data_IF_765573131360
#
_entry.id   IF_765573131360
#
_cell.length_a   1.000
_cell.length_b   1.000
_cell.length_c   1.000
_cell.angle_alpha   90.00
_cell.angle_beta   90.00
_cell.angle_gamma   90.00
#
_symmetry.space_group_name_H-M   'P 1'
#
loop_
_entity.id
_entity.type
_entity.pdbx_description
1 polymer ?
#
# COMPACT_ATOMS: atom_id res chain seq x y z
N UNK A 1 7.67 -46.16 8.31
CA UNK A 1 7.94 -44.44 9.06
C UNK A 1 6.86 -43.66 7.80
N UNK A 2 6.13 -43.02 8.92
CA UNK A 2 5.13 -42.16 7.76
C UNK A 2 5.64 -40.64 7.27
N UNK A 3 5.54 -40.75 5.83
CA UNK A 3 6.67 -39.28 5.60
C UNK A 3 5.48 -38.26 6.43
N UNK A 4 6.41 -37.22 7.19
CA UNK A 4 5.82 -35.80 7.82
C UNK A 4 4.99 -35.50 7.21
N UNK A 5 3.73 -34.89 7.65
CA UNK A 5 3.19 -33.62 6.34
C UNK A 5 4.78 -32.70 6.07
N UNK A 6 5.01 -32.06 4.92
CA UNK A 6 5.51 -30.72 4.67
C UNK A 6 5.12 -29.57 5.91
N UNK A 7 5.91 -29.14 6.72
CA UNK A 7 5.31 -27.99 7.90
C UNK A 7 4.89 -26.77 6.64
N UNK A 8 3.65 -26.52 7.45
CA UNK A 8 2.65 -25.52 6.30
C UNK A 8 3.83 -24.28 6.49
N UNK A 9 3.31 -23.26 5.24
CA UNK A 9 4.69 -22.24 5.25
C UNK A 9 4.23 -21.18 6.07
N UNK A 10 5.34 -20.32 6.64
CA UNK A 10 4.95 -19.54 7.42
C UNK A 10 4.40 -18.38 6.67
N UNK A 11 3.75 -17.45 7.82
CA UNK A 11 2.61 -16.05 7.40
C UNK A 11 4.07 -15.05 6.31
N UNK A 12 5.09 -15.35 6.97
CA UNK A 12 6.20 -14.62 5.76
C UNK A 12 6.39 -15.10 4.45
N UNK A 13 6.64 -16.42 4.43
CA UNK A 13 6.88 -17.26 3.38
C UNK A 13 5.36 -17.05 2.47
N UNK A 14 4.52 -17.04 3.05
CA UNK A 14 3.19 -17.35 1.99
C UNK A 14 3.15 -15.55 1.75
N UNK A 15 3.33 -14.93 2.37
CA UNK A 15 3.61 -13.04 2.06
C UNK A 15 4.18 -13.24 0.77
N UNK A 16 5.49 -13.22 0.84
CA UNK A 16 6.43 -13.74 -0.10
C UNK A 16 6.35 -14.33 -1.27
N UNK A 17 5.41 -15.31 -1.29
CA UNK A 17 4.90 -16.23 -2.29
C UNK A 17 3.69 -15.15 -2.89
N UNK A 18 2.78 -14.75 -2.60
CA UNK A 18 1.83 -14.03 -2.56
C UNK A 18 2.32 -12.58 -3.42
N UNK A 19 3.27 -12.32 -2.81
CA UNK A 19 3.95 -10.92 -3.30
C UNK A 19 4.29 -11.34 -5.09
N UNK A 20 5.03 -12.53 -4.95
CA UNK A 20 5.01 -12.95 -6.28
C UNK A 20 3.98 -13.39 -7.36
N UNK A 21 2.72 -12.99 -7.22
CA UNK A 21 1.62 -13.83 -7.85
C UNK A 21 1.66 -12.41 -8.99
N UNK A 22 1.29 -13.03 -10.45
CA UNK A 22 1.59 -11.67 -11.11
C UNK A 22 -0.31 -11.62 -11.80
N UNK A 23 -1.28 -12.97 -11.14
CA UNK A 23 -2.28 -12.49 -11.82
C UNK A 23 -3.00 -11.41 -10.76
N UNK A 24 -3.89 -10.35 -10.33
CA UNK A 24 -4.08 -9.54 -9.64
C UNK A 24 -4.77 -9.81 -8.81
N UNK A 25 -6.43 -10.80 -9.53
CA UNK A 25 -7.27 -11.11 -8.40
C UNK A 25 -6.83 -12.49 -7.60
N UNK A 26 -5.68 -13.60 -7.71
CA UNK A 26 -5.00 -14.22 -7.15
C UNK A 26 -4.24 -13.71 -6.06
N UNK A 27 -3.76 -12.93 -6.19
CA UNK A 27 -2.70 -12.08 -5.38
C UNK A 27 -3.95 -11.03 -4.57
N UNK A 28 -4.77 -10.69 -4.69
CA UNK A 28 -6.22 -10.36 -4.03
C UNK A 28 -6.31 -11.19 -2.91
N UNK A 29 -6.89 -12.44 -3.38
CA UNK A 29 -7.67 -13.44 -2.98
C UNK A 29 -6.19 -14.02 -2.01
N UNK A 30 -4.95 -14.20 -2.19
CA UNK A 30 -4.25 -14.25 -1.20
C UNK A 30 -3.74 -13.66 -0.02
N UNK A 31 -3.65 -12.33 -0.25
CA UNK A 31 -3.85 -11.25 1.12
C UNK A 31 -4.96 -11.44 1.84
N UNK A 32 -6.58 -11.75 1.40
CA UNK A 32 -7.68 -12.26 2.14
C UNK A 32 -7.21 -13.41 2.94
N UNK A 33 -6.68 -14.53 2.15
CA UNK A 33 -6.60 -15.61 3.14
C UNK A 33 -5.25 -15.41 4.14
N UNK A 34 -4.19 -14.51 3.48
CA UNK A 34 -3.38 -14.25 5.12
C UNK A 34 -3.53 -13.89 6.32
N UNK A 35 -4.56 -12.75 5.94
CA UNK A 35 -5.38 -12.12 7.02
C UNK A 35 -6.55 -12.71 7.51
N UNK A 36 -6.66 -13.92 6.85
CA UNK A 36 -7.86 -14.59 7.37
C UNK A 36 -7.13 -15.67 8.25
N UNK A 37 -5.90 -16.39 7.84
CA UNK A 37 -5.18 -17.56 8.77
C UNK A 37 -5.10 -16.83 10.10
N UNK A 38 -3.92 -15.20 9.66
CA UNK A 38 -3.50 -14.71 10.94
C UNK A 38 -4.83 -13.99 12.05
N UNK A 39 -6.23 -13.68 11.37
CA UNK A 39 -7.26 -13.38 12.59
C UNK A 39 -7.44 -14.80 13.01
N UNK A 40 -7.34 -16.07 12.82
CA UNK A 40 -7.97 -17.11 13.11
C UNK A 40 -6.69 -17.62 14.45
N UNK A 41 -5.86 -17.52 14.22
CA UNK A 41 -4.74 -18.15 15.16
C UNK A 41 -4.85 -17.68 16.91
N UNK A 42 -4.58 -18.82 17.74
CA UNK A 42 -5.71 -18.98 19.07
C UNK A 42 -5.20 -17.55 19.52
N UNK A 43 -3.78 -17.76 19.91
CA UNK A 43 -3.26 -16.73 20.84
C UNK A 43 -1.53 -16.16 19.87
N UNK A 44 -0.49 -15.66 20.85
CA UNK A 44 0.30 -15.15 20.11
C UNK A 44 1.43 -15.48 20.01
N UNK A 45 1.31 -17.00 20.93
CA UNK A 45 2.48 -18.07 20.40
C UNK A 45 2.12 -18.61 19.73
N UNK A 46 0.94 -19.26 19.05
CA UNK A 46 0.59 -19.74 17.61
C UNK A 46 0.92 -18.73 16.29
N UNK A 47 0.77 -17.21 16.93
CA UNK A 47 0.87 -15.94 15.59
C UNK A 47 2.17 -16.16 15.69
N UNK A 48 3.24 -15.99 16.85
CA UNK A 48 4.93 -15.89 16.37
C UNK A 48 5.29 -17.71 16.04
N UNK A 49 5.02 -18.35 16.17
CA UNK A 49 5.14 -19.86 15.96
C UNK A 49 4.90 -19.63 13.68
N UNK A 50 3.14 -19.54 13.34
CA UNK A 50 3.20 -19.33 12.01
C UNK A 50 3.38 -18.04 11.56
N UNK A 51 4.00 -17.18 11.96
CA UNK A 51 4.81 -16.06 11.45
C UNK A 51 6.33 -16.27 11.17
N UNK A 52 6.51 -17.15 11.72
CA UNK A 52 8.25 -17.28 12.12
C UNK A 52 9.28 -16.24 11.70
N UNK A 53 9.39 -14.88 12.50
CA UNK A 53 10.08 -13.66 12.05
C UNK A 53 11.75 -13.77 12.24
N UNK A 54 12.33 -15.10 12.39
CA UNK A 54 13.34 -15.09 12.19
C UNK A 54 13.76 -16.42 11.01
N UNK A 55 13.07 -16.54 10.46
CA UNK A 55 12.79 -17.35 9.12
C UNK A 55 13.82 -16.42 8.13
N UNK A 56 14.90 -17.50 7.64
CA UNK A 56 15.96 -16.73 6.63
C UNK A 56 14.94 -16.77 5.13
N UNK A 57 14.16 -15.66 4.65
CA UNK A 57 13.55 -16.10 3.96
C UNK A 57 14.18 -15.20 2.67
N UNK A 58 14.34 -15.94 1.19
CA UNK A 58 14.41 -15.29 -0.09
C UNK A 58 13.78 -15.81 -1.03
N UNK A 59 13.64 -14.07 -1.50
CA UNK A 59 13.06 -14.84 -3.22
C UNK A 59 13.70 -16.00 -4.06
N UNK A 60 12.83 -16.76 -4.90
CA UNK A 60 13.35 -17.62 -5.97
C UNK A 60 14.44 -16.88 -6.98
N UNK A 61 15.42 -17.31 -7.46
CA UNK A 61 16.30 -16.04 -8.36
C UNK A 61 15.70 -16.06 -9.92
N UNK A 62 14.13 -17.06 -10.11
CA UNK A 62 13.87 -16.38 -11.19
C UNK A 62 12.26 -15.29 -10.95
N UNK A 63 12.51 -15.57 -9.72
CA UNK A 63 11.32 -14.62 -9.39
C UNK A 63 11.52 -13.08 -9.48
N UNK A 64 10.72 -12.09 -9.92
CA UNK A 64 10.68 -11.17 -10.11
C UNK A 64 9.80 -10.37 -8.93
N UNK A 65 10.08 -9.42 -8.01
CA UNK A 65 9.26 -8.51 -6.93
C UNK A 65 8.81 -7.06 -7.00
N UNK A 66 7.80 -6.73 -7.14
CA UNK A 66 6.97 -7.54 -7.15
C UNK A 66 6.26 -9.01 -8.42
N UNK A 67 5.34 -9.77 -8.00
CA UNK A 67 5.10 -10.23 -9.50
C UNK A 67 4.11 -9.29 -10.44
N UNK A 68 4.25 -9.07 -11.36
CA UNK A 68 3.80 -8.00 -12.14
C UNK A 68 3.16 -8.51 -13.48
N UNK A 69 1.67 -8.34 -13.12
CA UNK A 69 0.69 -8.64 -14.19
C UNK A 69 1.30 -8.29 -15.89
N UNK A 70 1.05 -8.93 -17.00
CA UNK A 70 1.47 -8.56 -18.34
C UNK A 70 0.83 -7.34 -18.73
N UNK A 71 -0.56 -6.47 -18.25
CA UNK A 71 -1.19 -5.90 -18.32
C UNK A 71 -1.82 -4.73 -17.17
N UNK A 72 -1.45 -3.87 -16.41
CA UNK A 72 -1.25 -2.48 -18.09
C UNK A 72 -0.25 -2.31 -18.39
N UNK A 73 0.21 -1.94 -19.25
CA UNK A 73 1.22 -1.28 -20.20
C UNK A 73 1.78 -0.42 -18.97
N UNK A 74 3.15 -0.61 -18.75
CA UNK A 74 3.72 0.56 -17.74
C UNK A 74 3.97 1.49 -18.79
N UNK A 75 3.74 3.21 -18.59
CA UNK A 75 4.31 4.39 -19.14
C UNK A 75 4.65 5.29 -18.42
N UNK A 76 5.75 6.10 -18.67
CA UNK A 76 6.31 7.16 -17.89
C UNK A 76 5.14 7.79 -17.51
N UNK A 77 5.15 8.81 -16.20
CA UNK A 77 4.07 9.31 -15.30
C UNK A 77 3.61 10.43 -16.55
N UNK A 78 4.16 11.21 -17.70
CA UNK A 78 3.52 12.16 -18.13
C UNK A 78 2.69 11.41 -19.47
N UNK A 79 3.14 10.34 -19.56
CA UNK A 79 2.46 9.27 -20.88
C UNK A 79 1.21 8.58 -20.82
N UNK A 80 0.61 9.19 -19.50
CA UNK A 80 -1.00 8.08 -19.13
C UNK A 80 -1.63 9.16 -19.16
N UNK A 81 -3.20 8.38 -19.72
CA UNK A 81 -4.07 9.38 -20.44
C UNK A 81 -4.65 10.67 -19.38
N UNK A 82 -5.52 11.16 -20.01
CA UNK A 82 -6.04 12.19 -19.29
C UNK A 82 -7.72 11.34 -18.51
N UNK A 83 -7.43 12.39 -17.24
CA UNK A 83 -7.83 11.18 -16.54
C UNK A 83 -9.60 12.49 -16.01
N UNK A 84 -10.12 12.97 -16.94
CA UNK A 84 -11.24 13.86 -16.83
C UNK A 84 -12.54 13.18 -16.21
N UNK A 85 -12.65 13.23 -15.09
CA UNK A 85 -14.11 12.39 -14.61
C UNK A 85 -15.35 12.70 -15.31
N UNK A 86 -15.20 13.87 -16.12
CA UNK A 86 -16.23 14.60 -16.88
C UNK A 86 -17.40 13.52 -18.25
N UNK A 87 -16.23 12.71 -18.61
CA UNK A 87 -16.30 12.03 -20.01
C UNK A 87 -16.26 10.42 -19.37
N UNK A 88 -17.42 9.48 -19.94
CA UNK A 88 -17.55 8.16 -19.14
C UNK A 88 -15.75 7.62 -19.29
N UNK A 89 -14.81 7.57 -20.60
CA UNK A 89 -13.54 7.41 -20.78
C UNK A 89 -12.57 7.36 -19.99
N UNK A 90 -12.89 9.18 -19.52
CA UNK A 90 -12.05 9.80 -18.24
C UNK A 90 -12.29 9.48 -16.98
N UNK A 91 -13.32 9.18 -16.83
CA UNK A 91 -14.24 7.97 -15.53
C UNK A 91 -13.40 6.86 -15.16
N UNK A 92 -13.48 6.14 -16.24
CA UNK A 92 -12.62 4.60 -16.56
C UNK A 92 -11.29 4.71 -16.27
N UNK A 93 -10.85 5.88 -17.34
CA UNK A 93 -9.09 6.01 -16.86
C UNK A 93 -8.78 6.71 -15.36
N UNK A 94 -9.62 7.40 -14.66
CA UNK A 94 -9.63 7.92 -13.00
C UNK A 94 -9.80 6.84 -12.14
N UNK A 95 -10.41 5.53 -12.75
CA UNK A 95 -10.81 4.78 -11.87
C UNK A 95 -9.61 3.65 -11.78
N UNK A 96 -9.13 3.23 -13.07
CA UNK A 96 -8.78 2.53 -13.44
C UNK A 96 -6.84 2.43 -13.00
N UNK A 97 -6.43 4.52 -12.82
CA UNK A 97 -5.67 4.35 -12.35
C UNK A 97 -5.55 4.28 -11.00
N UNK A 98 -6.87 4.49 -10.04
CA UNK A 98 -6.98 4.10 -8.55
C UNK A 98 -6.83 2.96 -8.26
N UNK A 99 -7.06 1.85 -9.20
CA UNK A 99 -7.17 0.33 -8.95
C UNK A 99 -5.70 -0.08 -9.17
N UNK A 100 -5.14 0.72 -9.83
CA UNK A 100 -3.44 0.20 -10.20
C UNK A 100 -2.57 0.65 -8.98
N UNK A 101 -2.81 1.71 -8.37
CA UNK A 101 -2.44 1.91 -6.97
C UNK A 101 -2.66 1.37 -6.20
N UNK A 102 -4.29 0.87 -5.48
CA UNK A 102 -4.55 -0.07 -4.56
C UNK A 102 -4.12 -1.47 -4.90
N UNK A 103 -4.15 -1.62 -6.57
CA UNK A 103 -3.16 -3.39 -6.47
C UNK A 103 -1.79 -3.00 -5.89
N UNK A 104 -1.03 -1.69 -6.19
CA UNK A 104 0.39 -1.29 -5.81
C UNK A 104 0.67 -1.42 -4.44
N UNK A 105 -0.78 -0.89 -3.08
CA UNK A 105 -0.74 -0.99 -2.05
C UNK A 105 -0.39 -2.19 -1.42
N UNK A 106 -1.22 -3.88 -2.18
CA UNK A 106 -1.30 -4.74 -1.89
C UNK A 106 0.27 -5.20 -2.16
N UNK A 107 1.27 -5.02 -2.61
CA UNK A 107 2.46 -5.21 -2.68
C UNK A 107 3.24 -4.34 -1.65
N UNK A 108 3.29 -3.66 -1.68
CA UNK A 108 3.80 -2.51 -0.82
C UNK A 108 3.89 -3.35 0.83
N UNK A 109 2.38 -3.32 1.01
CA UNK A 109 2.28 -4.05 2.37
C UNK A 109 2.47 -5.59 2.37
N UNK A 110 2.43 -6.18 1.26
CA UNK A 110 2.98 -7.98 1.45
C UNK A 110 4.36 -7.50 1.51
N UNK A 111 4.89 -7.16 1.09
CA UNK A 111 5.90 -6.39 1.06
C UNK A 111 6.98 -6.50 2.46
N UNK A 112 6.14 -5.82 3.43
CA UNK A 112 6.83 -4.80 4.30
C UNK A 112 6.63 -6.50 5.26
N UNK A 113 5.65 -7.14 5.42
CA UNK A 113 5.54 -8.62 6.13
C UNK A 113 6.33 -9.38 5.84
N UNK A 114 6.93 -9.96 4.27
CA UNK A 114 7.85 -10.91 4.26
C UNK A 114 9.23 -10.43 4.26
N UNK A 115 9.69 -9.06 4.32
CA UNK A 115 10.93 -8.74 3.46
C UNK A 115 11.53 -8.48 5.37
N UNK A 116 11.00 -7.69 6.25
CA UNK A 116 11.84 -7.45 7.36
C UNK A 116 11.61 -8.56 8.63
N UNK A 117 12.34 -9.24 8.73
CA UNK A 117 12.73 -9.98 9.99
C UNK A 117 12.47 -9.37 11.09
N UNK A 118 12.17 -10.45 12.57
CA UNK A 118 12.94 -10.05 13.86
C UNK A 118 11.59 -8.73 14.65
N UNK A 119 10.70 -8.27 13.68
CA UNK A 119 9.97 -7.39 13.92
C UNK A 119 9.07 -8.19 14.79
N UNK A 120 8.25 -7.16 15.80
CA UNK A 120 7.41 -7.58 17.19
C UNK A 120 6.00 -7.86 16.24
N UNK A 121 5.16 -8.85 16.84
CA UNK A 121 4.00 -9.02 16.19
C UNK A 121 3.06 -8.43 15.70
N UNK A 122 2.65 -7.05 16.40
CA UNK A 122 1.76 -6.35 16.08
C UNK A 122 2.25 -5.44 14.78
N UNK A 123 3.74 -5.42 14.11
CA UNK A 123 4.10 -5.16 12.96
C UNK A 123 3.21 -5.32 11.83
N UNK A 124 3.72 -7.31 12.12
CA UNK A 124 3.41 -8.52 11.16
C UNK A 124 1.19 -8.43 11.01
N UNK A 125 0.68 -8.07 12.10
CA UNK A 125 -0.44 -7.86 12.30
C UNK A 125 -1.03 -7.09 11.44
N UNK A 126 -0.32 -5.80 11.37
CA UNK A 126 -0.45 -4.43 11.36
C UNK A 126 -0.56 -4.63 9.20
N UNK A 127 0.68 -4.64 8.88
CA UNK A 127 0.91 -4.82 7.44
C UNK A 127 -0.02 -5.86 6.67
N UNK A 128 -0.31 -7.34 7.64
CA UNK A 128 -1.19 -8.38 6.89
C UNK A 128 -2.78 -7.60 6.88
N UNK A 129 -2.99 -6.88 7.67
CA UNK A 129 -4.56 -6.00 7.50
C UNK A 129 -4.61 -5.18 6.30
N UNK A 130 -3.10 -4.28 6.66
CA UNK A 130 -3.51 -3.36 5.00
C UNK A 130 -3.30 -3.80 3.91
N UNK A 131 -2.50 -5.68 4.18
CA UNK A 131 -2.53 -6.04 2.32
C UNK A 131 -4.19 -6.48 2.14
N UNK A 132 -4.90 -6.87 3.29
CA UNK A 132 -6.27 -7.26 3.09
C UNK A 132 -7.29 -6.19 2.91
N UNK A 133 -7.13 -5.19 3.39
CA UNK A 133 -8.15 -3.62 3.10
C UNK A 133 -7.64 -3.09 1.59
N UNK A 134 -6.19 -3.12 1.31
CA UNK A 134 -6.10 -2.83 0.01
C UNK A 134 -6.99 -3.94 -0.97
N UNK A 135 -6.40 -5.40 -0.80
CA UNK A 135 -6.96 -6.16 -1.60
C UNK A 135 -8.95 -6.32 -1.54
N UNK A 136 -8.84 -5.31 -0.98
CA UNK A 136 -10.96 -4.84 -0.76
C UNK A 136 -11.05 -3.77 -1.45
N UNK A 137 -9.91 -2.77 -1.71
CA UNK A 137 -10.45 -1.75 -1.76
C UNK A 137 -10.17 -1.58 -3.69
N UNK A 138 -8.82 -2.83 -4.24
CA UNK A 138 -8.87 -3.17 -5.58
C UNK A 138 -10.11 -3.83 -6.24
N UNK A 139 -10.32 -5.05 -5.03
CA UNK A 139 -11.90 -5.59 -6.03
C UNK A 139 -12.72 -4.66 -5.77
N UNK A 140 -13.20 -3.92 -5.05
CA UNK A 140 -14.73 -2.43 -4.96
C UNK A 140 -14.09 -2.06 -6.56
N UNK A 141 -13.00 -1.34 -6.68
CA UNK A 141 -12.47 -0.59 -7.88
C UNK A 141 -12.92 -1.04 -8.96
N UNK A 142 -12.00 -2.24 -8.67
CA UNK A 142 -12.31 -2.84 -10.14
C UNK A 142 -13.89 -3.72 -10.61
N UNK A 143 -14.56 -3.68 -9.53
CA UNK A 143 -15.98 -4.34 -9.88
C UNK A 143 -16.45 -2.93 -10.44
N UNK A 144 -16.29 -1.88 -9.73
CA UNK A 144 -16.32 -0.21 -10.22
C UNK A 144 -16.81 0.00 -12.23
N UNK A 145 -15.13 -0.60 -12.06
CA UNK A 145 -14.37 -0.19 -13.43
C UNK A 145 -15.48 -0.83 -14.77
N UNK A 146 -15.72 -2.44 -13.97
CA UNK A 146 -15.60 -3.35 -14.74
C UNK A 146 -17.70 -3.35 -15.02
N UNK A 147 -17.97 -2.23 -14.33
CA UNK A 147 -19.67 -1.88 -14.88
C UNK A 147 -19.52 -1.02 -15.44
N UNK A 148 -18.45 0.05 -16.03
CA UNK A 148 -18.34 0.64 -16.92
C UNK A 148 -17.57 0.48 -18.18
N UNK A 149 -17.60 -0.88 -18.26
CA UNK A 149 -17.53 -1.30 -19.47
C UNK A 149 -15.95 -1.86 -19.89
N UNK A 150 -14.86 -1.43 -18.57
CA UNK A 150 -13.14 -1.57 -18.37
C UNK A 150 -12.98 -2.66 -17.90
N UNK A 151 -11.87 -2.92 -17.24
CA UNK A 151 -11.05 -3.95 -16.54
C UNK A 151 -9.87 -3.50 -16.06
N UNK A 152 -9.37 -3.76 -15.05
CA UNK A 152 -7.97 -3.50 -14.41
C UNK A 152 -6.80 -4.03 -15.67
N UNK A 153 -6.09 -3.46 -16.27
CA UNK A 153 -5.32 -3.67 -17.56
C UNK A 153 -5.54 -3.14 -18.36
N UNK A 154 -6.67 -2.72 -19.01
CA UNK A 154 -7.05 -2.70 -20.04
C UNK A 154 -6.58 -1.10 -20.80
N UNK A 155 -6.18 0.03 -19.37
CA UNK A 155 -5.49 1.38 -19.80
C UNK A 155 -4.25 1.58 -19.16
N UNK A 156 -3.18 1.91 -20.09
CA UNK A 156 -1.67 2.19 -19.44
C UNK A 156 -1.58 2.59 -17.69
N UNK A 157 -0.75 2.53 -16.96
CA UNK A 157 -0.50 3.02 -15.23
C UNK A 157 1.28 3.52 -15.55
N UNK A 158 1.45 3.84 -14.69
CA UNK A 158 3.25 4.15 -14.31
C UNK A 158 3.51 3.46 -12.69
N UNK A 159 4.68 3.13 -12.67
CA UNK A 159 5.24 2.23 -11.86
C UNK A 159 5.99 2.81 -10.64
N UNK A 160 5.52 4.27 -10.51
CA UNK A 160 5.99 5.31 -9.58
C UNK A 160 6.41 5.01 -8.25
N UNK A 161 5.47 4.12 -7.10
CA UNK A 161 5.43 3.44 -5.77
C UNK A 161 6.84 2.82 -5.48
N UNK A 162 6.76 1.77 -6.62
CA UNK A 162 7.74 0.11 -6.00
C UNK A 162 9.41 0.88 -6.57
N UNK A 163 9.59 2.03 -6.99
CA UNK A 163 10.82 2.30 -6.74
C UNK A 163 11.57 2.93 -5.75
N UNK A 164 10.71 2.98 -4.31
CA UNK A 164 11.11 3.47 -3.17
C UNK A 164 11.16 2.62 -2.66
N UNK A 165 10.32 1.43 -2.58
CA UNK A 165 10.34 0.25 -1.85
C UNK A 165 11.63 -0.31 -2.25
N UNK A 166 12.15 -0.67 -3.56
CA UNK A 166 14.07 -1.05 -3.55
C UNK A 166 14.66 -0.28 -3.35
N UNK A 167 14.60 1.09 -3.01
CA UNK A 167 15.99 1.81 -2.64
C UNK A 167 15.75 1.70 -1.07
N UNK A 168 14.80 1.33 -0.10
CA UNK A 168 14.93 1.05 1.33
C UNK A 168 14.82 -0.69 1.66
N UNK A 169 15.17 -1.46 0.26
CA UNK A 169 14.40 -2.63 0.84
C UNK A 169 15.97 -3.14 1.79
N UNK A 170 16.74 -2.29 2.55
CA UNK A 170 17.65 -3.32 3.09
C UNK A 170 17.24 -2.28 4.60
N UNK A 171 16.55 -1.42 4.79
CA UNK A 171 16.46 -1.00 5.40
C UNK A 171 14.85 -0.11 6.28
N UNK A 172 14.46 -0.95 7.18
CA UNK A 172 13.04 -0.87 7.97
C UNK A 172 12.48 0.49 8.25
N UNK A 173 13.26 1.13 8.70
CA UNK A 173 13.19 2.75 9.01
C UNK A 173 13.18 3.71 7.73
N UNK A 174 13.77 3.71 7.04
CA UNK A 174 13.59 4.18 5.34
C UNK A 174 12.77 4.09 4.95
N UNK A 175 12.05 2.09 5.08
CA UNK A 175 10.47 1.61 4.47
C UNK A 175 9.72 2.45 5.06
N UNK A 176 9.57 2.49 6.56
CA UNK A 176 8.60 3.22 7.03
C UNK A 176 8.48 4.59 7.12
N UNK A 177 9.62 5.48 6.90
CA UNK A 177 9.79 6.87 6.81
C UNK A 177 8.89 7.14 5.26
N UNK A 178 9.32 6.15 4.30
CA UNK A 178 9.88 7.34 2.76
C UNK A 178 8.50 6.71 1.91
N UNK A 179 7.84 5.19 2.80
CA UNK A 179 6.20 4.86 1.15
C UNK A 179 5.18 4.88 1.95
N UNK A 180 4.81 4.29 3.46
CA UNK A 180 3.48 4.56 4.01
C UNK A 180 3.44 6.22 4.14
N UNK A 181 4.59 6.66 5.13
CA UNK A 181 4.00 8.10 5.44
C UNK A 181 4.22 9.02 4.31
N UNK A 182 5.14 8.68 3.43
CA UNK A 182 5.45 10.22 2.37
C UNK A 182 4.31 9.54 1.36
N UNK A 183 4.46 8.57 0.49
CA UNK A 183 4.09 8.17 -0.90
C UNK A 183 2.53 8.14 -0.77
N UNK A 184 1.97 7.17 0.15
CA UNK A 184 0.64 6.93 0.28
C UNK A 184 0.03 7.65 0.84
N UNK A 185 0.64 8.12 2.14
CA UNK A 185 -0.18 9.62 2.43
C UNK A 185 -0.35 10.81 1.40
N UNK A 186 0.15 10.37 0.54
CA UNK A 186 -0.63 11.57 -1.12
C UNK A 186 -2.11 10.55 -1.29
N UNK A 187 -2.31 9.90 -1.13
CA UNK A 187 -3.60 9.53 -1.16
C UNK A 187 -5.09 10.53 -0.23
N UNK A 188 -4.59 10.96 0.89
CA UNK A 188 -5.08 11.72 2.10
C UNK A 188 -5.23 13.09 1.52
N UNK A 189 -4.45 13.31 0.57
CA UNK A 189 -4.47 15.08 0.35
C UNK A 189 -5.02 14.72 -1.69
N UNK A 190 -5.14 13.78 -2.22
CA UNK A 190 -5.46 13.66 -3.86
C UNK A 190 -7.33 13.30 -3.53
N UNK A 191 -7.50 12.37 -2.63
CA UNK A 191 -8.68 11.66 -2.61
C UNK A 191 -10.15 12.67 -2.35
N UNK A 192 -9.58 13.98 -1.85
CA UNK A 192 -10.90 14.90 -1.44
C UNK A 192 -11.31 15.66 -2.75
N UNK A 193 -9.95 15.52 -3.35
CA UNK A 193 -9.92 16.72 -4.59
C UNK A 193 -10.60 15.67 -5.78
N UNK A 194 -10.16 14.73 -5.74
CA UNK A 194 -10.79 13.62 -6.87
C UNK A 194 -12.40 13.53 -6.25
N UNK A 195 -12.91 13.28 -5.60
CA UNK A 195 -14.25 13.46 -4.88
C UNK A 195 -15.18 14.76 -4.96
N UNK A 196 -14.45 15.93 -4.94
CA UNK A 196 -14.86 17.21 -5.24
C UNK A 196 -15.17 17.48 -6.46
N UNK A 197 -14.57 16.49 -7.65
CA UNK A 197 -15.05 16.76 -8.83
C UNK A 197 -15.84 15.60 -9.33
N UNK A 198 -15.91 14.16 -8.54
CA UNK A 198 -16.66 13.46 -9.25
C UNK A 198 -18.12 14.18 -8.71
N UNK A 199 -18.30 14.76 -7.13
CA UNK A 199 -19.65 15.58 -7.11
C UNK A 199 -20.59 16.62 -8.45
N UNK A 200 -19.26 16.76 -8.91
CA UNK A 200 -20.01 18.28 -10.09
C UNK A 200 -20.25 17.21 -11.29
N UNK A 201 -19.77 16.18 -11.11
CA UNK A 201 -20.27 14.92 -12.48
C UNK A 201 -21.63 14.74 -12.01
N UNK A 202 -21.62 14.10 -10.61
CA UNK A 202 -23.02 13.77 -10.27
C UNK A 202 -24.02 13.00 -11.19
N UNK A 203 -23.49 11.72 -11.72
CA UNK A 203 -23.83 10.64 -12.61
C UNK A 203 -23.81 9.83 -11.30
N UNK A 204 -24.75 8.64 -11.28
CA UNK A 204 -24.67 7.69 -10.84
C UNK A 204 -23.30 6.74 -10.84
N UNK A 205 -22.79 6.75 -11.94
CA UNK A 205 -20.85 6.21 -11.49
C UNK A 205 -20.38 7.26 -10.96
N UNK A 206 -20.40 8.46 -11.34
CA UNK A 206 -19.52 9.03 -9.75
C UNK A 206 -20.00 8.73 -8.74
N UNK A 207 -20.97 8.83 -8.24
CA UNK A 207 -21.60 8.61 -7.21
C UNK A 207 -20.92 7.45 -6.60
N UNK A 208 -20.99 5.97 -7.37
CA UNK A 208 -20.91 4.77 -6.62
C UNK A 208 -19.21 5.39 -6.45
N UNK A 209 -18.52 5.86 -7.71
CA UNK A 209 -16.84 6.36 -7.40
C UNK A 209 -16.44 6.81 -5.73
N UNK A 210 -17.32 7.86 -5.99
CA UNK A 210 -17.35 8.26 -4.13
C UNK A 210 -17.33 7.78 -3.23
N UNK A 211 -18.65 6.91 -2.85
CA UNK A 211 -18.85 5.83 -1.97
C UNK A 211 -17.84 4.51 -2.01
N UNK A 212 -17.07 4.05 -2.89
CA UNK A 212 -15.60 3.97 -2.54
C UNK A 212 -14.67 4.41 -2.38
N UNK A 213 -14.67 5.81 -2.79
CA UNK A 213 -13.88 6.27 -2.30
C UNK A 213 -13.29 6.55 -0.67
N UNK A 214 -14.57 6.99 -0.17
CA UNK A 214 -15.21 7.16 1.43
C UNK A 214 -14.35 6.29 1.90
N UNK A 215 -14.68 4.94 1.65
CA UNK A 215 -14.19 3.39 2.18
C UNK A 215 -12.88 3.85 2.13
N UNK A 216 -12.03 3.87 1.41
CA UNK A 216 -10.79 4.14 1.07
C UNK A 216 -10.15 4.93 1.88
N UNK A 217 -10.24 6.31 1.95
CA UNK A 217 -9.98 7.57 2.61
C UNK A 217 -10.39 7.02 4.01
N UNK A 218 -11.28 6.34 4.36
CA UNK A 218 -11.15 5.60 5.90
C UNK A 218 -9.97 4.95 6.11
N UNK A 219 -10.00 3.79 5.71
CA UNK A 219 -8.73 2.72 5.99
C UNK A 219 -7.29 3.85 5.61
N UNK A 220 -7.05 4.34 5.07
CA UNK A 220 -5.79 4.69 4.28
C UNK A 220 -5.77 5.94 5.57
N UNK A 221 -6.44 6.73 6.26
CA UNK A 221 -5.61 7.41 7.48
C UNK A 221 -5.14 6.35 8.47
N UNK A 222 -5.85 5.07 8.74
CA UNK A 222 -5.38 4.16 9.26
C UNK A 222 -3.62 3.28 8.95
N UNK A 223 -3.85 3.64 7.69
CA UNK A 223 -2.34 2.79 6.91
C UNK A 223 -1.45 3.63 7.27
N UNK A 224 -1.74 5.16 6.86
CA UNK A 224 -0.39 6.17 7.28
C UNK A 224 -0.17 6.02 8.51
N UNK A 225 -0.80 5.91 9.26
CA UNK A 225 -0.94 6.08 11.09
C UNK A 225 -0.27 4.90 11.23
N UNK A 226 -0.90 4.05 11.10
CA UNK A 226 0.23 2.61 10.82
C UNK A 226 2.11 2.60 10.19
N UNK A 227 1.99 3.12 9.70
CA UNK A 227 3.64 3.95 9.10
C UNK A 227 3.98 4.64 9.63
N UNK A 228 3.26 5.95 10.48
CA UNK A 228 3.83 6.59 11.40
C UNK A 228 4.67 6.31 12.78
N UNK A 229 3.59 5.48 13.13
CA UNK A 229 3.66 4.60 14.62
C UNK A 229 5.20 3.46 14.65
N UNK A 230 5.13 2.96 13.29
CA UNK A 230 6.36 1.74 12.76
C UNK A 230 7.50 3.14 12.46
N UNK A 231 7.73 3.96 12.07
CA UNK A 231 8.75 5.20 11.80
C UNK A 231 9.32 5.50 13.66
N UNK A 232 7.92 6.08 14.00
CA UNK A 232 8.21 6.89 15.57
C UNK A 232 8.95 5.32 16.54
N UNK A 233 8.58 4.16 16.38
CA UNK A 233 9.18 3.14 17.54
C UNK A 233 10.06 2.53 17.10
N UNK A 234 10.79 2.60 15.25
CA UNK A 234 12.43 2.45 14.78
C UNK A 234 12.88 3.70 15.54
N UNK A 235 12.71 4.64 14.90
CA UNK A 235 13.82 5.63 15.79
C UNK A 235 13.71 5.57 17.34
N UNK A 236 12.90 4.86 18.24
CA UNK A 236 12.91 5.38 19.69
C UNK A 236 14.30 4.46 20.04
N UNK A 237 13.91 2.96 19.49
CA UNK A 237 14.66 1.93 19.49
C UNK A 237 16.16 2.10 18.85
N UNK A 238 16.46 2.96 18.15
CA UNK A 238 17.78 3.29 17.62
C UNK A 238 18.22 4.56 17.95
N UNK A 239 17.54 5.64 19.13
CA UNK A 239 17.74 6.36 19.55
C UNK A 239 18.08 7.95 18.39
N UNK A 240 17.46 7.83 17.40
CA UNK A 240 17.26 8.73 16.12
C UNK A 240 15.98 9.41 16.60
N UNK A 241 16.20 10.97 16.05
CA UNK A 241 15.23 11.99 16.59
C UNK A 241 14.69 11.96 14.88
N UNK A 242 12.87 11.58 14.94
CA UNK A 242 12.57 11.11 14.20
C UNK A 242 11.98 12.80 12.94
N UNK A 243 12.39 13.55 13.27
CA UNK A 243 11.98 14.92 11.76
C UNK A 243 13.19 14.97 11.34
N UNK A 244 14.31 14.90 12.05
CA UNK A 244 15.52 15.57 11.24
C UNK A 244 15.84 13.53 10.71
N UNK A 245 15.61 13.05 10.99
CA UNK A 245 16.41 11.54 10.44
C UNK A 245 15.29 11.40 9.47
N UNK A 246 13.93 11.78 9.16
CA UNK A 246 13.38 11.94 8.43
C UNK A 246 13.48 12.52 6.97
N UNK A 247 14.22 14.42 7.26
CA UNK A 247 15.06 14.96 6.36
C UNK A 247 16.16 14.04 5.70
N UNK A 248 16.85 13.49 6.59
CA UNK A 248 18.27 13.00 6.14
C UNK A 248 17.95 11.69 4.95
N UNK A 249 16.63 10.81 5.46
CA UNK A 249 16.39 9.90 4.20
C UNK A 249 15.55 10.10 3.07
N UNK A 250 14.82 11.39 3.57
CA UNK A 250 14.26 12.05 2.27
C UNK A 250 15.36 12.69 1.18
N UNK A 251 16.40 13.38 1.41
CA UNK A 251 17.46 13.52 0.94
C UNK A 251 18.40 12.71 0.37
N UNK A 252 18.73 11.08 1.14
CA UNK A 252 19.47 10.27 0.43
C UNK A 252 18.63 9.16 -0.39
N UNK A 253 17.38 9.34 -0.57
CA UNK A 253 16.88 8.48 -1.05
C UNK A 253 16.03 9.07 -2.71
N UNK A 254 16.02 10.45 -2.37
CA UNK A 254 15.28 11.57 -3.31
C UNK A 254 14.05 11.36 -3.56
N UNK A 255 13.18 11.08 -2.05
CA UNK A 255 12.15 11.13 -1.82
C UNK A 255 11.24 12.45 -2.60
N UNK A 256 10.33 12.17 -3.74
CA UNK A 256 9.50 13.14 -3.88
C UNK A 256 9.07 14.01 -3.46
N UNK A 257 8.69 15.63 -3.54
CA UNK A 257 8.72 16.96 -2.86
C UNK A 257 7.28 17.11 -2.92
N UNK A 258 6.47 16.70 -1.77
CA UNK A 258 5.13 16.62 -1.37
C UNK A 258 4.42 17.98 -2.16
N UNK A 259 3.17 18.00 -2.41
CA UNK A 259 2.89 19.44 -2.79
C UNK A 259 1.49 20.04 -2.10
N UNK A 260 1.23 21.06 -1.83
CA UNK A 260 -0.34 21.47 -1.55
C UNK A 260 -1.22 21.08 -2.59
N UNK A 261 -2.39 21.19 -2.24
CA UNK A 261 -3.13 20.87 -0.93
C UNK A 261 -3.11 20.28 -0.02
N UNK A 262 -2.63 19.91 1.57
CA UNK A 262 -2.45 19.48 2.11
C UNK A 262 -4.21 18.22 2.84
N UNK A 263 -4.56 17.85 3.43
CA UNK A 263 -5.81 17.22 3.91
C UNK A 263 -4.75 16.85 5.23
N UNK A 264 -5.04 18.30 6.03
CA UNK A 264 -4.22 18.84 7.42
C UNK A 264 -4.85 18.06 8.63
N UNK A 265 -6.36 17.80 8.30
CA UNK A 265 -7.36 16.78 9.36
C UNK A 265 -6.87 15.41 9.63
N UNK A 266 -6.85 14.85 8.11
CA UNK A 266 -6.50 13.57 7.97
C UNK A 266 -4.84 13.40 8.69
N UNK A 267 -3.88 14.13 8.05
CA UNK A 267 -1.81 14.02 8.56
C UNK A 267 -2.25 13.68 10.13
N UNK A 268 -3.46 14.96 10.62
CA UNK A 268 -3.59 14.86 12.59
C UNK A 268 -3.56 13.79 12.60
N UNK A 269 -4.94 13.23 12.10
CA UNK A 269 -5.31 11.77 12.70
C UNK A 269 -4.64 10.40 12.55
N UNK A 270 -4.04 10.70 11.11
CA UNK A 270 -2.80 9.62 11.18
C UNK A 270 -1.37 10.12 11.89
N UNK A 271 -1.62 10.78 13.02
CA UNK A 271 -0.48 11.22 14.01
C UNK A 271 0.41 11.92 13.60
N UNK A 272 0.65 13.08 12.49
CA UNK A 272 1.55 13.42 12.47
C UNK A 272 1.47 14.93 13.48
N UNK A 273 3.00 14.92 14.35
CA UNK A 273 2.92 15.94 15.15
C UNK A 273 2.53 17.76 13.65
N UNK A 274 2.48 18.63 14.86
CA UNK A 274 1.93 20.21 14.41
C UNK A 274 3.66 20.46 13.77
N UNK A 275 4.98 19.93 14.39
CA UNK A 275 6.02 19.91 13.69
C UNK A 275 6.11 19.81 12.18
N UNK A 276 5.88 18.45 12.23
CA UNK A 276 5.99 17.71 10.67
C UNK A 276 5.06 18.61 9.64
N UNK A 277 3.95 18.75 10.31
CA UNK A 277 2.67 19.86 9.61
C UNK A 277 3.54 21.06 8.89
N UNK A 278 3.78 21.69 9.65
CA UNK A 278 4.86 22.86 9.90
C UNK A 278 5.33 22.86 8.74
N UNK A 279 6.49 21.95 8.67
CA UNK A 279 7.46 21.54 8.05
C UNK A 279 6.85 20.90 6.52
N UNK A 280 5.63 20.58 6.82
CA UNK A 280 5.27 20.26 5.00
C UNK A 280 4.61 21.75 4.35
N UNK A 281 3.98 22.61 4.90
CA UNK A 281 3.58 23.81 4.64
C UNK A 281 5.23 25.02 4.80
N UNK A 282 6.17 24.67 5.28
CA UNK A 282 7.18 25.47 4.87
C UNK A 282 8.08 24.84 3.74
N UNK A 283 8.04 24.10 3.20
CA UNK A 283 8.65 23.24 2.40
C UNK A 283 8.23 23.91 0.76
#
# INVERSE_FOLDING_TARGET
MPLSKPAEPSLREQALTALCLSDPSAKAEAAHALWHRWSHLPDDAARMQATDPEAPLSPLDSASLPGRPISPTLVPPMSVPHRSPFTPEGLAALLHAITHIEFNAINLALDAVWRFPSMPLPFYSDWLRVADEEATHFGLLRTHLQSLGFDYGDLPAHDGLWEMCVKTQHDVTARMALVPRTLEARGLDATPLIQARLRKVNTPAARRAIEILDVILSDEIGHVAIGNRWYGWLCGQQGLEPVAHYRALARTHSAPRLKPPFHLDARRSAGFTQQEIDDLLGA
#
